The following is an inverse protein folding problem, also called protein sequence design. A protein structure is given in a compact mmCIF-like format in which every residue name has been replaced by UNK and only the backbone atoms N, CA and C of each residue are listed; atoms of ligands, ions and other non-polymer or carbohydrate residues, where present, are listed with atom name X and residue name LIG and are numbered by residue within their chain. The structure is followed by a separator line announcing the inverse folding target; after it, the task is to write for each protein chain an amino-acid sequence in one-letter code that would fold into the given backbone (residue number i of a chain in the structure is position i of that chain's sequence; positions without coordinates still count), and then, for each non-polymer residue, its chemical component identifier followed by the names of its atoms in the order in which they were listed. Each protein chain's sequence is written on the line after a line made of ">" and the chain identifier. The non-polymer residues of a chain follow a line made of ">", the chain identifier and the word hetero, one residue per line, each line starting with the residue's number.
data_IF_769928641053
#
_entry.id   IF_769928641053
#
_cell.length_a   1.000
_cell.length_b   1.000
_cell.length_c   1.000
_cell.angle_alpha   90.00
_cell.angle_beta   90.00
_cell.angle_gamma   90.00
#
_symmetry.space_group_name_H-M   'P 1'
#
loop_
_entity.id
_entity.type
_entity.pdbx_description
1 polymer ?
#
# COMPACT_ATOMS: atom_id res chain seq x y z
N UNK A 1 2.38 -25.06 -6.15
CA UNK A 1 2.00 -24.03 -5.90
C UNK A 1 3.20 -23.06 -6.29
N UNK A 2 2.42 -22.22 -7.46
CA UNK A 2 3.22 -21.34 -8.17
C UNK A 2 3.77 -20.36 -7.31
N UNK A 3 5.34 -19.88 -7.33
CA UNK A 3 5.64 -18.50 -6.79
C UNK A 3 4.79 -17.21 -7.13
N UNK A 4 4.02 -16.90 -6.68
CA UNK A 4 3.86 -15.35 -6.99
C UNK A 4 5.07 -14.75 -6.64
N UNK A 5 5.61 -14.25 -8.04
CA UNK A 5 7.06 -13.30 -8.20
C UNK A 5 6.08 -12.46 -9.58
N UNK A 6 6.35 -11.28 -9.15
CA UNK A 6 6.71 -10.12 -10.10
C UNK A 6 7.67 -9.88 -10.78
N UNK A 7 7.56 -10.92 -12.27
CA UNK A 7 8.38 -10.95 -12.88
C UNK A 7 8.60 -9.68 -13.42
N UNK A 8 9.97 -9.56 -14.15
CA UNK A 8 10.28 -8.34 -15.01
C UNK A 8 9.65 -8.46 -16.50
N UNK A 9 8.17 -8.51 -16.43
CA UNK A 9 7.61 -8.86 -17.93
C UNK A 9 6.61 -7.71 -17.85
N UNK A 10 6.37 -7.22 -19.22
CA UNK A 10 4.83 -5.97 -19.15
C UNK A 10 4.00 -6.58 -18.78
N UNK A 11 3.13 -7.69 -18.51
CA UNK A 11 2.20 -8.21 -18.21
C UNK A 11 2.23 -7.57 -16.40
N UNK A 12 3.53 -7.94 -15.84
CA UNK A 12 3.79 -7.95 -14.28
C UNK A 12 3.02 -6.39 -14.11
N UNK A 13 3.94 -5.70 -14.55
CA UNK A 13 3.64 -3.73 -14.69
C UNK A 13 2.43 -3.74 -15.04
N UNK A 14 1.99 -4.21 -15.71
CA UNK A 14 0.12 -3.78 -16.03
C UNK A 14 -0.81 -4.43 -14.84
N UNK A 15 -0.40 -5.93 -14.24
CA UNK A 15 -0.82 -6.28 -13.15
C UNK A 15 -0.79 -4.94 -12.03
N UNK A 16 0.41 -4.41 -11.63
CA UNK A 16 0.96 -3.59 -10.64
C UNK A 16 0.64 -1.95 -10.57
N UNK A 17 -0.14 -1.64 -11.84
CA UNK A 17 -0.57 -0.82 -12.90
C UNK A 17 -2.49 -0.65 -12.21
N UNK A 18 -3.06 -1.93 -12.17
CA UNK A 18 -4.49 -2.46 -12.38
C UNK A 18 -4.32 -2.47 -10.58
N UNK A 19 -3.39 -2.70 -9.55
CA UNK A 19 -3.70 -2.79 -8.50
C UNK A 19 -3.75 -1.66 -8.16
N UNK A 20 -2.68 -0.59 -8.22
CA UNK A 20 -3.14 0.61 -8.43
C UNK A 20 -3.87 1.27 -8.33
N UNK A 21 -4.61 1.24 -9.82
CA UNK A 21 -5.74 1.92 -9.50
C UNK A 21 -7.38 1.35 -9.56
N UNK A 22 -7.00 -0.37 -8.49
CA UNK A 22 -8.55 -0.59 -7.88
C UNK A 22 -8.01 0.19 -6.25
N UNK A 23 -6.61 0.03 -5.84
CA UNK A 23 -6.56 0.77 -4.51
C UNK A 23 -6.84 2.46 -3.98
N UNK A 24 -6.43 2.79 -5.38
CA UNK A 24 -6.64 4.25 -5.30
C UNK A 24 -8.18 4.39 -5.44
N UNK A 25 -9.43 3.54 -6.56
CA UNK A 25 -10.56 3.73 -6.43
C UNK A 25 -11.30 3.59 -5.40
N UNK A 26 -10.91 2.28 -4.59
CA UNK A 26 -11.33 1.90 -3.18
C UNK A 26 -11.06 2.91 -2.28
N UNK A 27 -10.10 3.44 -1.97
CA UNK A 27 -9.49 4.87 -1.22
C UNK A 27 -10.27 5.72 -1.00
N UNK A 28 -10.26 6.20 -2.91
CA UNK A 28 -11.03 7.52 -2.82
C UNK A 28 -12.52 7.21 -2.64
N UNK A 29 -13.12 6.11 -2.99
CA UNK A 29 -14.21 6.06 -2.67
C UNK A 29 -14.61 6.16 -0.94
N UNK A 30 -13.78 5.61 -0.63
CA UNK A 30 -14.40 5.38 1.00
C UNK A 30 -13.86 6.73 1.70
N UNK A 31 -13.25 7.31 1.44
CA UNK A 31 -12.81 9.22 1.54
C UNK A 31 -13.63 10.21 1.38
N UNK A 32 -14.91 9.40 0.90
CA UNK A 32 -16.19 10.27 0.98
C UNK A 32 -16.88 10.66 1.70
N UNK A 33 -16.96 9.86 2.89
CA UNK A 33 -18.09 9.37 3.94
C UNK A 33 -17.35 10.28 4.76
N UNK A 34 -18.50 10.84 5.23
CA UNK A 34 -18.30 12.16 7.19
C UNK A 34 -17.52 11.31 7.84
N UNK A 35 -16.97 11.75 8.70
CA UNK A 35 -15.96 12.08 10.04
C UNK A 35 -17.17 11.45 10.73
N UNK A 36 -18.18 12.37 10.83
CA UNK A 36 -19.17 12.49 11.83
C UNK A 36 -20.38 11.67 11.72
N UNK A 37 -19.94 10.53 10.73
CA UNK A 37 -21.30 9.60 10.64
C UNK A 37 -20.25 8.30 11.52
N UNK A 38 -21.24 8.06 12.81
CA UNK A 38 -21.22 7.33 13.87
C UNK A 38 -21.43 5.78 13.10
N UNK A 39 -22.08 5.86 12.14
CA UNK A 39 -22.23 4.22 11.12
C UNK A 39 -21.46 3.95 10.29
N UNK A 40 -21.03 5.24 9.76
CA UNK A 40 -19.70 5.09 8.93
C UNK A 40 -18.32 4.79 9.73
N UNK A 41 -18.58 5.16 10.71
CA UNK A 41 -17.55 4.44 11.71
C UNK A 41 -16.28 6.36 11.72
N UNK A 42 -16.47 7.11 11.43
CA UNK A 42 -15.68 8.03 10.72
C UNK A 42 -14.83 7.91 9.80
N UNK A 43 -15.41 7.14 9.12
CA UNK A 43 -14.67 5.95 8.41
C UNK A 43 -13.57 6.49 8.04
N UNK A 44 -13.45 7.92 7.24
CA UNK A 44 -12.44 7.80 6.88
C UNK A 44 -11.85 9.48 6.38
N UNK A 45 -11.43 9.63 7.36
CA UNK A 45 -10.49 10.72 7.47
C UNK A 45 -9.37 11.04 6.63
N UNK A 46 -8.40 10.10 6.59
CA UNK A 46 -7.17 10.34 5.69
C UNK A 46 -6.90 8.60 5.87
N UNK A 47 -6.42 8.03 4.60
CA UNK A 47 -6.33 6.89 4.42
C UNK A 47 -5.26 6.15 5.20
N UNK A 48 -5.26 5.11 5.57
CA UNK A 48 -4.61 4.43 6.93
C UNK A 48 -3.36 4.05 6.37
N UNK A 49 -2.14 4.74 5.96
CA UNK A 49 -0.46 4.93 6.11
C UNK A 49 -0.17 3.52 6.03
N UNK A 50 -0.84 2.47 7.28
CA UNK A 50 -0.63 1.00 6.96
C UNK A 50 -1.42 -0.04 5.77
N UNK A 51 -2.63 0.70 5.39
CA UNK A 51 -2.91 0.09 3.91
C UNK A 51 -1.94 0.07 3.15
N UNK A 52 -1.26 1.07 2.75
CA UNK A 52 -0.38 1.79 1.79
C UNK A 52 1.39 0.67 1.85
N UNK A 53 1.70 1.25 3.50
CA UNK A 53 2.76 -0.06 3.44
C UNK A 53 2.71 -1.48 3.39
N UNK A 54 1.54 -1.99 3.90
CA UNK A 54 1.68 -3.11 3.71
C UNK A 54 1.73 -3.73 2.15
N UNK A 55 0.82 -2.94 1.53
CA UNK A 55 0.16 -3.60 0.01
C UNK A 55 1.96 -3.34 -1.11
N UNK A 56 2.37 -1.80 -0.72
CA UNK A 56 3.69 -1.39 -1.51
C UNK A 56 4.97 -2.20 -1.26
N UNK A 57 4.87 -2.68 0.49
CA UNK A 57 5.90 -3.34 0.92
C UNK A 57 5.90 -4.82 0.33
N UNK A 58 4.69 -5.17 0.17
CA UNK A 58 4.24 -7.16 -0.60
C UNK A 58 4.75 -6.97 -1.77
N UNK A 59 4.22 -5.72 -2.69
CA UNK A 59 4.74 -5.79 -4.03
C UNK A 59 6.56 -5.68 -4.32
N UNK A 60 6.82 -4.94 -3.39
CA UNK A 60 8.57 -5.12 -3.19
C UNK A 60 8.99 -6.48 -3.19
N UNK A 61 8.80 -7.21 -1.78
CA UNK A 61 9.26 -8.33 -1.01
C UNK A 61 8.86 -9.36 -2.33
N UNK A 62 8.30 -9.01 -3.18
CA UNK A 62 7.41 -9.97 -4.44
C UNK A 62 8.23 -9.95 -5.27
N UNK A 63 8.89 -8.93 -5.62
CA UNK A 63 9.29 -8.44 -7.18
C UNK A 63 10.29 -9.16 -7.27
N UNK A 64 10.93 -9.36 -8.34
CA UNK A 64 12.34 -10.49 -8.73
C UNK A 64 13.59 -9.75 -8.44
N UNK A 65 13.46 -8.28 -8.85
CA UNK A 65 14.93 -7.70 -9.19
C UNK A 65 14.49 -6.32 -7.77
N UNK A 66 16.10 -5.94 -7.69
CA UNK A 66 15.96 -4.66 -6.63
C UNK A 66 15.18 -3.31 -7.15
N UNK A 67 15.69 -3.51 -8.85
CA UNK A 67 14.85 -2.06 -9.35
C UNK A 67 13.72 -2.10 -10.24
N UNK A 68 13.19 -4.10 -10.32
CA UNK A 68 11.50 -4.05 -10.64
C UNK A 68 10.82 -3.97 -9.55
N UNK A 69 11.13 -4.00 -7.95
CA UNK A 69 10.71 -3.57 -6.71
C UNK A 69 10.73 -2.27 -6.73
N UNK A 70 11.70 -1.05 -7.28
CA UNK A 70 11.64 0.18 -6.93
C UNK A 70 10.39 0.78 -8.00
N UNK A 71 10.79 0.00 -9.06
CA UNK A 71 9.34 0.18 -10.15
C UNK A 71 7.67 0.12 -9.60
N UNK A 72 7.90 -1.13 -9.49
CA UNK A 72 6.52 -1.50 -9.30
C UNK A 72 6.18 -0.88 -8.54
N UNK A 73 6.82 -0.36 -6.73
CA UNK A 73 6.55 0.66 -5.81
C UNK A 73 6.00 1.79 -6.75
N UNK A 74 7.16 2.42 -7.03
CA UNK A 74 6.37 3.47 -8.08
C UNK A 74 5.56 3.36 -8.71
N UNK A 75 5.01 2.96 -9.76
CA UNK A 75 4.28 2.52 -10.47
C UNK A 75 2.58 2.12 -9.24
N UNK A 76 2.92 1.46 -8.56
CA UNK A 76 1.81 1.49 -7.84
C UNK A 76 0.91 2.19 -6.73
N UNK A 77 2.36 3.20 -6.20
CA UNK A 77 1.70 4.16 -5.44
C UNK A 77 1.46 5.56 -6.75
N UNK A 78 2.23 5.87 -7.75
CA UNK A 78 1.18 6.59 -8.77
C UNK A 78 0.04 6.76 -8.72
N UNK A 79 -0.37 5.66 -9.38
CA UNK A 79 -1.34 5.14 -10.04
C UNK A 79 -2.57 5.19 -8.75
N UNK A 80 -2.31 4.49 -7.54
CA UNK A 80 -2.99 4.75 -6.39
C UNK A 80 -3.53 6.37 -6.42
N UNK A 81 -2.53 6.79 -5.66
CA UNK A 81 -2.54 8.66 -5.45
C UNK A 81 -3.38 9.36 -6.67
N UNK A 82 -3.08 9.27 -8.03
CA UNK A 82 -3.48 9.45 -8.91
C UNK A 82 -4.98 9.66 -8.94
N UNK A 83 -5.31 7.76 -9.04
CA UNK A 83 -6.97 7.80 -8.77
C UNK A 83 -7.44 8.03 -7.55
N UNK A 84 -6.89 8.18 -6.35
CA UNK A 84 -7.45 8.52 -5.28
C UNK A 84 -7.94 10.28 -5.39
N UNK A 85 -6.87 10.63 -6.13
CA UNK A 85 -7.53 12.31 -6.31
C UNK A 85 -7.89 12.21 -7.13
N UNK A 86 -8.70 11.71 -8.40
CA UNK A 86 -9.84 11.84 -8.98
C UNK A 86 -10.87 11.59 -8.48
N UNK A 87 -11.17 10.33 -7.58
CA UNK A 87 -12.34 10.07 -7.00
C UNK A 87 -12.58 11.34 -5.80
N UNK A 88 -11.90 11.85 -5.38
CA UNK A 88 -12.13 13.35 -4.52
C UNK A 88 -12.70 14.11 -4.92
N UNK A 89 -11.55 14.30 -6.55
CA UNK A 89 -12.74 15.59 -7.10
C UNK A 89 -14.17 15.31 -7.74
N UNK A 90 -14.40 13.82 -8.04
CA UNK A 90 -15.75 13.29 -8.35
C UNK A 90 -17.25 13.37 -6.89
N UNK A 91 -16.46 13.17 -5.98
CA UNK A 91 -17.20 13.35 -4.97
C UNK A 91 -17.39 14.89 -4.99
N UNK A 92 -16.11 16.14 -4.95
CA UNK A 92 -16.32 17.71 -4.51
C UNK A 92 -17.92 17.76 -5.72
N UNK A 93 -17.78 17.68 -6.82
CA UNK A 93 -18.61 17.60 -7.77
C UNK A 93 -19.68 17.25 -7.47
N UNK A 94 -19.85 15.70 -6.74
CA UNK A 94 -21.29 15.47 -6.73
C UNK A 94 -22.06 16.18 -5.44
N UNK A 95 -21.10 16.66 -4.34
CA UNK A 95 -21.61 17.58 -3.52
C UNK A 95 -21.95 19.30 -3.76
N UNK A 96 -21.47 19.54 -5.10
CA UNK A 96 -21.60 20.90 -5.41
C UNK A 96 -20.63 22.16 -5.21
N UNK A 97 -19.16 21.15 -4.92
CA UNK A 97 -18.21 22.17 -4.38
C UNK A 97 -17.49 22.44 -5.69
N UNK A 98 -17.36 21.87 -6.48
CA UNK A 98 -16.80 21.90 -7.74
C UNK A 98 -17.79 21.72 -8.68
N UNK A 99 -17.34 22.46 -10.01
CA UNK A 99 -18.08 22.29 -11.20
C UNK A 99 -17.43 21.54 -12.40
N UNK A 100 -17.80 20.48 -13.37
CA UNK A 100 -17.34 19.98 -14.10
C UNK A 100 -16.17 20.51 -14.91
N UNK A 101 -16.21 22.11 -14.87
CA UNK A 101 -15.10 22.05 -15.56
C UNK A 101 -14.09 22.65 -14.96
N UNK A 102 -13.76 22.70 -13.28
CA UNK A 102 -13.06 22.85 -12.12
C UNK A 102 -12.47 20.94 -12.38
N UNK A 103 -13.54 20.22 -12.40
CA UNK A 103 -13.33 18.86 -12.37
C UNK A 103 -12.03 18.31 -13.73
N UNK A 104 -12.38 19.21 -14.75
CA UNK A 104 -11.87 18.76 -15.72
C UNK A 104 -10.15 19.58 -16.06
N UNK A 105 -9.87 20.93 -15.17
CA UNK A 105 -9.09 21.61 -15.05
C UNK A 105 -8.06 21.16 -14.05
N UNK A 106 -8.41 20.83 -13.05
CA UNK A 106 -7.56 19.77 -11.98
C UNK A 106 -7.67 18.31 -12.56
N UNK A 107 -7.98 17.43 -12.96
CA UNK A 107 -7.81 16.79 -13.62
C UNK A 107 -6.54 16.53 -14.64
N UNK A 108 -6.09 17.92 -15.12
CA UNK A 108 -5.35 18.41 -16.23
C UNK A 108 -4.15 18.19 -15.11
N UNK A 109 -3.69 19.03 -14.13
CA UNK A 109 -2.94 20.15 -13.76
C UNK A 109 -1.80 19.24 -13.29
N UNK A 110 -0.17 20.18 -13.23
CA UNK A 110 0.21 19.55 -13.15
C UNK A 110 0.33 19.11 -11.53
N UNK A 111 -0.29 20.11 -10.62
CA UNK A 111 -0.05 19.96 -8.88
C UNK A 111 -0.58 18.87 -8.85
N UNK A 112 -1.32 17.49 -9.78
CA UNK A 112 -2.00 16.01 -9.43
C UNK A 112 -0.79 15.24 -9.15
N UNK A 113 -0.27 15.55 -10.57
CA UNK A 113 0.27 14.64 -10.93
C UNK A 113 2.26 14.77 -10.36
N UNK A 114 2.34 15.92 -10.20
CA UNK A 114 3.73 16.30 -9.07
C UNK A 114 3.43 15.51 -7.56
N UNK A 115 2.37 16.07 -7.00
CA UNK A 115 1.75 15.57 -5.68
C UNK A 115 2.43 13.48 -5.53
N UNK A 116 1.42 13.17 -6.59
CA UNK A 116 1.64 11.70 -6.87
C UNK A 116 2.85 11.14 -7.53
N UNK A 117 3.75 11.74 -8.15
CA UNK A 117 4.76 11.82 -8.96
C UNK A 117 6.17 11.76 -7.24
N UNK A 118 6.22 12.99 -6.88
CA UNK A 118 6.92 13.05 -5.51
C UNK A 118 6.99 11.91 -4.72
N UNK A 119 5.60 10.97 -4.34
CA UNK A 119 5.38 9.95 -3.28
C UNK A 119 6.03 8.91 -4.18
N UNK A 120 5.69 8.97 -5.11
CA UNK A 120 6.02 7.65 -5.84
C UNK A 120 7.65 7.33 -6.03
N UNK A 121 8.29 8.79 -6.56
CA UNK A 121 9.60 8.84 -6.28
C UNK A 121 10.35 8.74 -4.92
N UNK A 122 9.91 9.16 -3.90
CA UNK A 122 10.17 8.75 -2.44
C UNK A 122 9.62 6.91 -2.46
N UNK A 123 8.56 6.32 -2.92
CA UNK A 123 8.65 4.73 -2.73
C UNK A 123 9.32 3.91 -3.76
N UNK A 124 9.54 4.63 -4.68
CA UNK A 124 10.90 4.01 -5.62
C UNK A 124 12.14 3.59 -4.83
N UNK A 125 12.50 4.70 -4.42
CA UNK A 125 13.84 4.54 -3.34
C UNK A 125 13.30 3.68 -2.30
N UNK A 126 12.62 3.52 -1.72
CA UNK A 126 12.31 2.78 -0.18
C UNK A 126 11.97 1.25 -0.48
N UNK A 127 11.53 1.20 -1.54
CA UNK A 127 11.40 0.10 -2.50
C UNK A 127 12.71 -0.77 -3.35
N UNK A 128 13.35 -0.03 -3.51
CA UNK A 128 15.23 -0.26 -3.61
C UNK A 128 15.76 -1.38 -2.70
N UNK A 129 15.74 -0.48 -1.10
CA UNK A 129 16.52 -0.41 0.08
C UNK A 129 15.35 -1.65 0.43
N UNK A 130 14.21 -1.60 0.46
CA UNK A 130 13.07 -3.00 1.34
C UNK A 130 13.19 -4.05 0.41
N UNK A 131 13.74 -3.93 -0.64
CA UNK A 131 14.24 -5.08 -1.33
C UNK A 131 15.16 -6.50 -0.63
N UNK A 132 16.29 -5.49 -0.60
CA UNK A 132 17.35 -5.96 0.18
C UNK A 132 16.80 -7.00 1.22
N UNK A 133 15.79 -6.82 2.15
CA UNK A 133 15.06 -7.45 3.11
C UNK A 133 14.86 -8.92 2.94
N UNK A 134 14.73 -9.49 1.64
CA UNK A 134 14.52 -10.60 1.37
C UNK A 134 16.23 -11.55 1.30
N UNK A 135 17.24 -11.06 1.60
CA UNK A 135 18.76 -11.61 2.24
C UNK A 135 18.69 -12.29 3.82
N UNK A 136 19.25 -13.13 3.87
CA UNK A 136 19.47 -13.61 5.37
C UNK A 136 19.91 -13.15 6.61
N UNK A 137 20.98 -11.96 5.99
CA UNK A 137 21.65 -11.19 7.02
C UNK A 137 20.73 -10.62 8.13
N UNK A 138 21.11 -10.37 9.37
CA UNK A 138 20.28 -9.86 10.78
C UNK A 138 19.63 -8.38 9.90
N UNK A 139 20.73 -7.50 9.37
CA UNK A 139 20.13 -6.10 9.03
C UNK A 139 19.14 -6.14 8.25
N UNK A 140 19.08 -7.55 7.37
CA UNK A 140 18.16 -7.53 5.92
C UNK A 140 16.68 -8.04 6.81
N UNK A 141 17.01 -8.96 7.62
CA UNK A 141 15.47 -8.81 8.33
C UNK A 141 15.06 -8.03 9.34
N UNK A 142 16.00 -7.51 9.52
CA UNK A 142 15.29 -6.39 10.38
C UNK A 142 14.24 -5.08 9.39
N UNK A 143 15.28 -4.74 8.51
CA UNK A 143 14.74 -4.19 7.40
C UNK A 143 13.20 -4.38 6.93
N UNK A 144 13.43 -5.93 6.88
CA UNK A 144 12.12 -6.55 6.41
C UNK A 144 10.68 -6.14 7.48
N UNK A 145 10.93 -6.40 8.82
CA UNK A 145 10.17 -5.66 9.51
C UNK A 145 9.75 -4.40 9.83
N UNK A 146 10.65 -3.51 9.41
CA UNK A 146 10.16 -2.09 9.27
C UNK A 146 8.72 -1.63 8.94
N UNK A 147 8.32 -2.48 8.03
CA UNK A 147 7.07 -1.68 7.42
C UNK A 147 5.70 -2.29 8.52
N UNK A 148 5.88 -3.64 9.20
CA UNK A 148 5.57 -3.82 10.17
C UNK A 148 5.37 -3.51 11.33
N UNK A 149 6.36 -2.71 12.03
CA UNK A 149 6.69 -2.00 13.09
C UNK A 149 5.86 -0.89 12.90
N UNK A 150 5.85 -0.45 10.96
CA UNK A 150 5.15 1.58 10.98
C UNK A 150 3.48 0.70 11.16
N UNK A 151 3.43 -0.15 10.74
CA UNK A 151 1.74 -0.48 10.81
C UNK A 151 1.08 -1.10 12.20
N UNK A 152 1.77 -1.31 12.74
CA UNK A 152 2.02 -1.53 14.32
C UNK A 152 1.42 -0.49 15.22
N UNK A 153 2.47 0.66 15.24
CA UNK A 153 2.30 1.72 15.57
C UNK A 153 0.98 2.99 15.52
N UNK A 154 0.63 2.86 13.93
CA UNK A 154 -0.71 3.04 13.10
C UNK A 154 -1.71 2.33 14.18
N UNK A 155 -1.76 1.14 13.77
CA UNK A 155 -2.89 0.10 14.51
C UNK A 155 -3.14 0.87 16.22
N UNK A 156 -2.14 0.73 16.50
CA UNK A 156 -2.20 1.16 18.13
C UNK A 156 -2.94 3.16 18.24
N UNK A 157 -2.68 3.70 17.08
CA UNK A 157 -2.60 5.04 17.58
C UNK A 157 -4.33 5.46 17.21
N UNK A 158 -4.89 4.05 15.97
CA UNK A 158 -6.11 4.06 15.76
C UNK A 158 -7.03 3.63 16.57
N UNK A 159 -6.49 2.38 17.38
CA UNK A 159 -7.30 1.60 18.36
C UNK A 159 -7.47 2.65 19.61
N UNK A 160 -6.55 3.66 19.75
CA UNK A 160 -6.19 4.54 20.82
C UNK A 160 -7.22 5.76 20.55
N UNK A 161 -7.57 6.37 19.57
CA UNK A 161 -8.40 7.17 18.63
C UNK A 161 -10.13 6.49 18.71
N UNK A 162 -10.29 5.18 18.36
CA UNK A 162 -11.59 4.84 18.38
C UNK A 162 -12.34 4.18 20.02
N UNK A 163 -11.30 4.50 20.76
CA UNK A 163 -11.42 4.27 22.18
C UNK A 163 -11.97 5.18 22.86
N UNK A 164 -10.57 6.48 22.59
CA UNK A 164 -10.58 7.83 23.42
C UNK A 164 -12.34 9.01 22.46
N UNK A 165 -12.03 8.75 21.31
CA UNK A 165 -13.26 9.43 20.71
C UNK A 165 -13.80 8.71 19.69
N UNK A 166 -14.34 7.56 19.68
CA UNK A 166 -15.45 6.92 18.75
C UNK A 166 -14.94 7.38 17.70
N UNK A 167 -13.69 7.42 16.53
CA UNK A 167 -13.84 8.02 15.35
C UNK A 167 -12.18 6.89 15.20
N UNK A 168 -13.10 6.45 13.67
CA UNK A 168 -11.58 5.69 12.83
C UNK A 168 -11.65 4.00 12.86
N UNK A 169 -12.68 3.39 13.48
CA UNK A 169 -12.93 1.81 13.94
C UNK A 169 -12.52 1.19 12.68
N UNK A 170 -13.02 1.56 11.05
CA UNK A 170 -12.69 0.46 10.35
C UNK A 170 -11.49 0.74 9.48
N UNK A 171 -10.68 2.04 10.10
CA UNK A 171 -9.44 2.02 9.97
C UNK A 171 -8.58 1.01 10.72
N UNK A 172 -8.77 1.50 11.98
CA UNK A 172 -7.99 0.21 12.72
C UNK A 172 -8.24 -0.90 12.61
N UNK A 173 -9.24 -1.21 11.86
CA UNK A 173 -9.37 -2.70 11.68
C UNK A 173 -8.97 -3.46 10.92
N UNK A 174 -8.75 -2.33 9.24
CA UNK A 174 -8.27 -2.30 8.01
C UNK A 174 -6.48 -2.65 8.44
N UNK A 175 -5.78 -1.74 9.11
CA UNK A 175 -4.50 -1.86 9.38
C UNK A 175 -3.95 -2.98 10.42
N UNK A 176 -4.91 -3.67 11.74
CA UNK A 176 -5.11 -4.54 12.17
C UNK A 176 -5.03 -6.17 11.19
N UNK A 177 -6.15 -5.75 10.53
CA UNK A 177 -5.97 -7.36 9.27
C UNK A 177 -4.68 -7.09 8.40
N UNK A 178 -4.12 -5.47 7.87
CA UNK A 178 -2.87 -5.41 7.12
C UNK A 178 -1.76 -6.11 8.04
N UNK A 179 -1.51 -5.54 9.01
CA UNK A 179 -0.55 -6.30 10.08
C UNK A 179 -0.26 -7.56 9.94
N UNK A 180 -1.36 -8.01 10.25
CA UNK A 180 -1.67 -9.67 10.45
C UNK A 180 -1.46 -10.52 9.18
N UNK A 181 -1.89 -10.19 8.13
CA UNK A 181 -1.43 -10.35 6.72
C UNK A 181 -0.10 -10.51 6.23
N UNK A 182 0.53 -9.33 6.78
CA UNK A 182 1.87 -8.37 6.28
C UNK A 182 2.39 -10.09 7.45
N UNK A 183 2.20 -10.06 8.58
CA UNK A 183 3.40 -10.85 9.40
C UNK A 183 3.22 -12.40 8.78
N UNK A 184 1.49 -12.72 8.75
CA UNK A 184 1.56 -14.34 8.29
C UNK A 184 2.15 -14.49 6.63
N UNK A 185 2.45 -13.70 6.04
CA UNK A 185 3.07 -13.96 4.66
C UNK A 185 4.66 -13.97 4.54
N UNK A 186 5.33 -13.35 5.49
CA UNK A 186 6.51 -12.69 5.44
C UNK A 186 6.98 -14.17 6.15
N UNK A 187 6.26 -14.79 7.52
CA UNK A 187 7.04 -15.55 8.18
C UNK A 187 6.22 -17.08 7.21
N UNK A 188 5.60 -17.45 6.97
CA UNK A 188 5.52 -18.55 6.03
C UNK A 188 6.20 -18.40 4.66
N UNK A 189 6.30 -17.39 3.81
CA UNK A 189 7.82 -17.11 2.90
C UNK A 189 9.11 -17.89 3.84
N UNK A 190 9.25 -17.14 4.90
CA UNK A 190 10.50 -17.60 5.43
C UNK A 190 10.94 -19.10 5.75
N UNK A 191 9.60 -19.70 6.32
CA UNK A 191 9.81 -21.05 6.52
C UNK A 191 9.71 -21.92 5.29
N UNK A 192 9.05 -21.83 4.42
CA UNK A 192 9.40 -22.32 2.64
C UNK A 192 11.05 -22.31 2.24
N UNK A 193 11.42 -21.21 2.37
CA UNK A 193 12.96 -21.09 2.01
C UNK A 193 14.12 -22.23 2.99
N UNK A 194 13.12 -22.25 4.06
CA UNK A 194 14.13 -22.95 4.83
C UNK A 194 13.91 -24.74 4.34
N UNK A 195 12.25 -25.30 4.12
CA UNK A 195 12.15 -26.51 3.88
C UNK A 195 12.92 -26.85 2.44
N UNK A 196 13.09 -25.98 1.39
CA UNK A 196 13.77 -26.33 0.17
C UNK A 196 15.41 -26.34 0.70
N UNK A 197 15.97 -25.18 1.16
CA UNK A 197 16.88 -25.88 2.15
C UNK A 197 17.12 -27.12 2.21
N UNK A 198 16.94 -27.49 3.15
CA UNK A 198 17.27 -28.79 4.15
C UNK A 198 16.28 -30.24 3.23
N UNK A 199 15.57 -30.16 2.60
CA UNK A 199 15.35 -30.88 1.04
C UNK A 199 16.26 -30.70 0.12
N UNK A 200 16.95 -29.85 -0.36
CA UNK A 200 18.13 -30.29 -1.44
C UNK A 200 19.39 -30.70 -0.67
N UNK A 201 19.71 -30.73 0.78
CA UNK A 201 20.69 -30.76 1.20
C UNK A 201 20.68 -32.79 1.96
N UNK A 202 19.07 -32.69 1.61
CA UNK A 202 19.14 -34.74 2.31
C UNK A 202 19.66 -35.17 1.00
N UNK A 203 19.72 -34.62 -0.36
CA UNK A 203 19.83 -35.35 -1.72
C UNK A 203 21.55 -35.22 -2.17
N UNK A 204 21.72 -34.58 -1.57
CA UNK A 204 23.60 -34.71 -2.12
C UNK A 204 24.18 -35.03 -0.51
#
# INVERSE_FOLDING_TARGET
>A
MTRIAFRNKIGSFFSIVLFGIIGGALVGFFEQYSHDDLWAFALFGSMTLGFWMCTTSLIVLFSEKFYTGGINAFLYVFFMFYVTGIFKRLANVHKGFLDWDGFWRGFISWGEYAYAGLWAAVCFILGMILWFGRKKNVVFVILRFLPALYILTEAVLLWSSVISRRTGLFMAIVDTVCLILYIYIIVRNSEWKRREVNATRQIN
#
